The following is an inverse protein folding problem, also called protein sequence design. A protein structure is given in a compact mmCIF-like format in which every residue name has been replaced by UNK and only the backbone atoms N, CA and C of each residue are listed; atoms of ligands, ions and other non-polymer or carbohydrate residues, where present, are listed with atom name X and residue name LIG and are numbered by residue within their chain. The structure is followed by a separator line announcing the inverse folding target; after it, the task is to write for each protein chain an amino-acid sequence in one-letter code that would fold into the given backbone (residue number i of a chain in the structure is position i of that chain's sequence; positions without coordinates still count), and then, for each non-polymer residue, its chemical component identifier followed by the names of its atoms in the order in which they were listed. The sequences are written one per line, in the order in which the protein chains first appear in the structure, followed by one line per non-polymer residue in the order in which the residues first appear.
data_IF_347172388202
#
_entry.id   IF_347172388202
#
_cell.length_a   1.000
_cell.length_b   1.000
_cell.length_c   1.000
_cell.angle_alpha   90.00
_cell.angle_beta   90.00
_cell.angle_gamma   90.00
#
_symmetry.space_group_name_H-M   'P 1'
#
loop_
_entity.id
_entity.type
_entity.pdbx_description
1 polymer ?
#
# COMPACT_ATOMS: atom_id res chain seq x y z
N UNK A 1 -10.87 -8.83 -23.01
CA UNK A 1 -9.43 -8.47 -22.13
C UNK A 1 -8.46 -7.49 -22.79
N UNK A 2 -7.94 -7.35 -24.26
CA UNK A 2 -7.27 -7.24 -25.57
C UNK A 2 -7.48 -5.72 -25.14
N UNK A 3 -8.67 -5.53 -25.25
CA UNK A 3 -9.70 -4.08 -25.26
C UNK A 3 -9.03 -3.12 -24.29
N UNK A 4 -9.05 -3.66 -22.92
CA UNK A 4 -8.80 -2.90 -21.51
C UNK A 4 -7.23 -2.54 -21.54
N UNK A 5 -6.53 -3.69 -22.27
CA UNK A 5 -4.94 -3.44 -22.07
C UNK A 5 -4.45 -2.08 -23.15
N UNK A 6 -5.20 -2.11 -24.54
CA UNK A 6 -4.76 -0.90 -25.13
C UNK A 6 -5.27 0.25 -24.54
N UNK A 7 -6.30 0.29 -24.02
CA UNK A 7 -7.06 1.75 -23.50
C UNK A 7 -5.91 2.34 -22.34
N UNK A 8 -5.21 1.40 -21.57
CA UNK A 8 -4.42 1.70 -20.70
C UNK A 8 -2.68 1.88 -21.13
N UNK A 9 -2.58 1.40 -22.32
CA UNK A 9 -1.47 1.85 -23.09
C UNK A 9 -1.43 3.28 -23.31
N UNK A 10 -2.93 3.50 -24.22
CA UNK A 10 -2.86 4.72 -24.88
C UNK A 10 -3.05 6.23 -23.30
N UNK A 11 -3.48 5.75 -22.04
CA UNK A 11 -3.93 6.51 -21.06
C UNK A 11 -1.75 6.78 -20.43
N UNK A 12 -1.29 5.89 -20.74
CA UNK A 12 0.49 6.24 -20.40
C UNK A 12 1.05 7.33 -21.48
N UNK A 13 0.81 6.89 -22.51
CA UNK A 13 1.30 7.60 -23.68
C UNK A 13 1.01 9.18 -23.60
N UNK A 14 -0.52 10.02 -23.20
CA UNK A 14 -0.75 11.17 -23.53
C UNK A 14 -0.20 11.99 -22.09
N UNK A 15 0.58 10.95 -21.11
CA UNK A 15 0.96 12.22 -19.84
C UNK A 15 2.40 12.19 -20.08
N UNK A 16 2.99 13.09 -21.37
CA UNK A 16 4.39 12.78 -21.77
C UNK A 16 4.60 14.16 -21.98
N UNK A 17 3.74 15.24 -22.00
CA UNK A 17 3.84 16.92 -22.22
C UNK A 17 3.08 17.88 -21.49
N UNK A 18 3.94 18.11 -20.53
CA UNK A 18 4.06 19.59 -19.79
C UNK A 18 5.21 19.52 -18.50
N UNK A 19 6.47 19.99 -18.89
CA UNK A 19 7.81 19.96 -18.22
C UNK A 19 8.10 21.60 -18.65
N UNK A 20 7.34 22.92 -18.42
CA UNK A 20 7.92 23.79 -18.48
C UNK A 20 9.05 24.35 -17.50
N UNK A 21 9.92 24.65 -17.47
CA UNK A 21 11.25 25.36 -16.52
C UNK A 21 10.50 26.38 -15.89
N UNK A 22 10.39 26.80 -14.73
CA UNK A 22 11.23 28.35 -14.10
C UNK A 22 12.15 27.87 -12.88
N UNK A 23 12.80 29.24 -12.61
CA UNK A 23 13.81 29.31 -11.70
C UNK A 23 14.05 29.33 -10.59
N UNK A 24 14.84 29.21 -9.52
CA UNK A 24 15.30 28.97 -8.44
C UNK A 24 15.17 30.66 -7.78
N UNK A 25 14.56 30.69 -6.59
CA UNK A 25 15.12 31.51 -5.36
C UNK A 25 14.48 31.85 -3.77
N UNK A 26 15.36 31.25 -3.14
CA UNK A 26 15.67 31.77 -1.98
C UNK A 26 14.37 31.66 -0.53
N UNK A 27 14.62 30.80 0.58
CA UNK A 27 14.24 31.28 2.18
C UNK A 27 13.42 30.57 2.59
N UNK A 28 13.82 30.64 3.85
CA UNK A 28 13.63 29.79 5.07
C UNK A 28 11.94 29.16 5.66
N UNK A 29 12.31 27.81 6.29
CA UNK A 29 11.80 27.72 7.54
C UNK A 29 10.40 27.52 8.06
N UNK A 30 10.13 26.44 8.25
CA UNK A 30 8.39 26.16 8.84
C UNK A 30 7.24 25.63 8.14
N UNK A 31 7.84 25.40 6.82
CA UNK A 31 6.59 25.20 6.14
C UNK A 31 6.74 23.79 5.73
N UNK A 32 7.98 23.14 5.86
CA UNK A 32 8.57 21.44 5.51
C UNK A 32 7.24 19.98 4.91
N UNK A 33 6.09 20.67 5.08
CA UNK A 33 4.89 19.73 4.76
C UNK A 33 3.98 20.09 4.09
N UNK A 34 5.13 20.06 2.42
CA UNK A 34 4.54 20.33 1.26
C UNK A 34 4.37 19.33 0.31
N UNK A 35 3.02 18.62 0.72
CA UNK A 35 2.95 17.84 -1.42
C UNK A 35 3.13 18.62 -2.38
N UNK A 36 4.18 18.61 -2.69
CA UNK A 36 4.50 19.12 -4.04
C UNK A 36 5.55 19.91 -4.01
N UNK A 37 6.59 20.23 -2.97
CA UNK A 37 8.02 20.64 -3.30
C UNK A 37 8.38 20.15 -4.42
N UNK A 38 8.55 20.38 -5.39
CA UNK A 38 9.25 19.54 -6.78
C UNK A 38 10.17 20.46 -6.88
N UNK A 39 12.02 20.08 -6.34
CA UNK A 39 13.15 20.40 -6.40
C UNK A 39 13.47 20.20 -7.69
N UNK A 40 14.13 20.95 -8.24
CA UNK A 40 15.22 20.56 -9.64
C UNK A 40 16.11 19.87 -9.41
N UNK A 41 16.36 18.66 -10.24
CA UNK A 41 16.94 17.60 -10.18
C UNK A 41 15.87 16.47 -9.61
N UNK A 42 14.38 16.01 -9.48
CA UNK A 42 13.64 15.70 -9.72
C UNK A 42 13.25 14.46 -10.76
N UNK A 43 13.41 13.16 -10.83
CA UNK A 43 13.26 12.27 -12.06
C UNK A 43 11.54 11.51 -11.31
N UNK A 44 11.33 11.11 -12.90
CA UNK A 44 10.07 10.33 -12.57
C UNK A 44 10.36 9.09 -12.67
N UNK A 45 9.58 7.86 -11.72
CA UNK A 45 9.70 6.72 -11.20
C UNK A 45 8.81 5.99 -10.95
N UNK A 46 8.35 4.45 -11.78
CA UNK A 46 7.79 3.83 -11.63
C UNK A 46 8.11 2.61 -10.64
N UNK A 47 7.84 1.82 -9.72
CA UNK A 47 8.10 1.10 -8.77
C UNK A 47 6.86 0.11 -8.50
N UNK A 48 7.24 -1.16 -9.01
CA UNK A 48 6.48 -2.66 -8.40
C UNK A 48 6.84 -3.28 -7.44
N UNK A 49 5.89 -3.40 -6.37
CA UNK A 49 6.55 -3.93 -5.29
C UNK A 49 5.51 -5.01 -5.18
N UNK A 50 5.83 -6.22 -4.76
CA UNK A 50 5.19 -7.39 -4.01
C UNK A 50 5.64 -7.76 -2.76
N UNK A 51 5.30 -8.34 -1.78
CA UNK A 51 5.24 -8.35 -0.13
C UNK A 51 4.14 -9.52 0.30
N UNK A 52 4.58 -10.53 1.24
CA UNK A 52 3.83 -10.75 2.41
C UNK A 52 3.63 -9.98 3.62
N UNK A 53 2.35 -9.73 3.92
CA UNK A 53 2.25 -9.38 5.61
C UNK A 53 1.30 -10.05 6.45
N UNK A 54 1.06 -10.52 7.71
CA UNK A 54 0.10 -10.82 8.67
C UNK A 54 -0.30 -9.50 9.31
N UNK A 55 -2.03 -9.74 9.08
CA UNK A 55 -2.69 -8.72 9.67
C UNK A 55 -2.85 -9.59 11.48
N UNK A 56 -2.61 -8.75 12.45
CA UNK A 56 -3.13 -9.54 13.63
C UNK A 56 -3.89 -7.99 14.08
N UNK A 57 -5.36 -8.36 14.65
CA UNK A 57 -6.44 -7.93 15.06
C UNK A 57 -6.45 -8.42 16.21
N UNK A 58 -6.53 -7.72 17.41
CA UNK A 58 -6.53 -8.55 18.77
C UNK A 58 -8.20 -8.96 19.09
N UNK A 59 -8.75 -8.26 18.52
CA UNK A 59 -10.49 -8.51 18.88
C UNK A 59 -10.91 -9.29 17.91
N UNK A 60 -10.36 -10.16 17.03
CA UNK A 60 -10.90 -10.88 16.50
C UNK A 60 -10.23 -12.25 16.58
N UNK A 61 -11.46 -13.18 17.16
CA UNK A 61 -11.37 -14.81 17.45
C UNK A 61 -10.10 -15.61 16.46
N UNK A 62 -10.64 -15.14 15.34
CA UNK A 62 -9.98 -16.38 14.35
C UNK A 62 -8.72 -15.46 13.75
N UNK A 63 -7.79 -16.12 13.68
CA UNK A 63 -6.80 -15.39 13.01
C UNK A 63 -6.98 -15.17 11.84
N UNK A 64 -6.50 -13.87 11.13
CA UNK A 64 -6.64 -13.82 9.75
C UNK A 64 -5.30 -14.26 9.24
N UNK A 65 -5.50 -15.02 7.95
CA UNK A 65 -3.93 -15.93 7.42
C UNK A 65 -3.19 -15.27 6.62
N UNK A 66 -2.39 -15.01 6.37
CA UNK A 66 -1.22 -14.39 5.80
C UNK A 66 -1.75 -14.18 4.64
N UNK A 67 -1.50 -12.98 3.88
CA UNK A 67 -2.08 -11.99 2.83
C UNK A 67 -0.50 -11.11 1.59
N UNK A 68 -1.32 -11.72 0.62
CA UNK A 68 -0.23 -10.99 -0.37
C UNK A 68 -0.37 -9.16 -0.50
N UNK A 69 0.71 -8.66 -0.97
CA UNK A 69 0.28 -7.57 -1.17
C UNK A 69 1.10 -7.20 -3.00
N UNK A 70 0.41 -6.80 -3.86
CA UNK A 70 0.72 -6.40 -4.79
C UNK A 70 0.77 -4.42 -5.04
N UNK A 71 1.63 -3.89 -5.37
CA UNK A 71 1.45 -2.26 -5.32
C UNK A 71 2.28 -1.75 -6.76
N UNK A 72 1.56 -0.79 -7.17
CA UNK A 72 2.46 0.23 -8.43
C UNK A 72 2.38 1.30 -7.42
N UNK A 73 3.87 2.44 -7.87
CA UNK A 73 3.93 3.39 -7.50
C UNK A 73 4.37 4.19 -8.88
N UNK A 74 3.53 5.54 -9.15
CA UNK A 74 4.11 6.50 -10.21
C UNK A 74 4.41 7.74 -9.58
N UNK A 75 5.55 8.24 -9.84
CA UNK A 75 6.24 9.46 -9.01
C UNK A 75 7.17 10.07 -9.42
N UNK A 76 7.60 11.11 -8.40
CA UNK A 76 8.65 11.72 -8.60
C UNK A 76 9.63 11.54 -7.42
N UNK A 77 11.07 11.45 -7.70
CA UNK A 77 12.51 10.93 -6.94
C UNK A 77 13.12 12.34 -6.88
N UNK A 78 13.65 12.97 -6.37
CA UNK A 78 14.73 13.84 -5.63
C UNK A 78 15.86 12.91 -4.93
N UNK A 79 17.11 12.63 -5.56
CA UNK A 79 18.06 11.93 -5.24
C UNK A 79 19.38 12.88 -5.40
N UNK A 80 20.17 12.54 -4.05
CA UNK A 80 21.23 13.93 -4.10
C UNK A 80 22.30 13.03 -2.92
N UNK A 81 23.71 13.43 -3.89
CA UNK A 81 24.52 12.69 -2.82
C UNK A 81 24.83 13.82 -1.41
N UNK A 82 24.53 13.47 -0.30
CA UNK A 82 24.87 13.90 1.12
C UNK A 82 25.52 13.89 1.81
N UNK A 83 26.83 14.96 1.23
CA UNK A 83 28.38 14.79 1.96
C UNK A 83 29.34 14.12 1.17
N UNK A 84 30.54 13.74 1.26
CA UNK A 84 31.48 13.07 0.21
C UNK A 84 31.30 11.47 0.43
N UNK A 85 30.82 10.39 1.37
CA UNK A 85 30.76 9.52 1.81
C UNK A 85 29.55 8.42 1.10
N UNK A 86 29.60 8.87 -0.26
CA UNK A 86 28.32 7.51 -0.70
C UNK A 86 27.27 7.31 -0.34
N UNK A 87 26.83 8.28 0.54
CA UNK A 87 25.50 9.00 1.56
C UNK A 87 24.71 9.01 0.61
N UNK A 88 23.57 8.76 0.09
CA UNK A 88 22.59 9.11 -0.69
C UNK A 88 20.97 9.71 0.27
N UNK A 89 20.59 11.62 -0.13
CA UNK A 89 19.53 11.82 0.53
C UNK A 89 18.38 11.30 -0.87
N UNK A 90 17.22 10.83 -0.27
CA UNK A 90 16.24 10.77 -1.26
C UNK A 90 14.86 11.09 -0.65
N UNK A 91 14.05 11.78 -1.42
CA UNK A 91 12.72 11.73 -1.49
C UNK A 91 11.67 11.98 -2.72
N UNK A 92 10.59 10.93 -2.31
CA UNK A 92 9.71 10.43 -3.29
C UNK A 92 8.52 11.37 -2.68
N UNK A 93 7.65 11.69 -3.82
CA UNK A 93 6.12 12.31 -3.83
C UNK A 93 5.79 11.40 -5.13
N UNK A 94 4.55 10.39 -4.94
CA UNK A 94 4.12 9.16 -5.53
C UNK A 94 2.58 8.88 -5.28
N UNK A 95 1.88 8.77 -6.59
CA UNK A 95 0.36 8.23 -6.02
C UNK A 95 0.76 6.68 -6.67
N UNK A 96 -0.07 6.16 -5.64
CA UNK A 96 -0.09 4.38 -5.45
C UNK A 96 -1.65 3.69 -5.54
N UNK A 97 -1.58 2.47 -6.58
CA UNK A 97 -2.54 1.87 -6.07
C UNK A 97 -1.70 0.51 -5.58
N UNK A 98 -2.29 -0.59 -4.63
CA UNK A 98 -2.22 -1.38 -4.22
C UNK A 98 -3.22 -2.51 -4.10
N UNK A 99 -3.19 -3.78 -4.33
CA UNK A 99 -4.22 -5.29 -4.07
C UNK A 99 -3.56 -5.60 -2.92
N UNK A 100 -4.36 -5.82 -1.97
CA UNK A 100 -4.54 -6.97 -1.07
C UNK A 100 -5.28 -7.60 -0.65
N UNK A 101 -4.80 -9.43 -0.56
CA UNK A 101 -5.98 -10.49 -0.29
C UNK A 101 -5.58 -11.08 0.52
N UNK A 102 -6.10 -11.96 1.07
CA UNK A 102 -5.87 -13.69 1.55
C UNK A 102 -5.43 -14.17 1.04
N UNK A 103 -4.50 -15.10 1.34
CA UNK A 103 -4.07 -16.09 0.58
C UNK A 103 -4.71 -17.92 1.07
N UNK A 104 -5.75 -17.19 1.00
CA UNK A 104 -6.73 -18.88 1.35
C UNK A 104 -7.19 -19.41 0.54
N UNK A 105 -7.29 -21.14 0.45
CA UNK A 105 -7.50 -21.89 -0.18
C UNK A 105 -9.18 -21.82 -0.10
N UNK A 106 -9.64 -23.12 -0.53
CA UNK A 106 -11.05 -22.81 -0.53
C UNK A 106 -11.70 -23.68 0.91
N UNK A 107 -10.97 -24.84 0.89
CA UNK A 107 -11.21 -24.92 2.67
C UNK A 107 -11.00 -23.98 3.32
N UNK A 108 -10.17 -23.37 3.89
CA UNK A 108 -9.81 -22.50 4.67
C UNK A 108 -10.60 -20.82 4.65
N UNK A 109 -11.08 -20.65 3.32
CA UNK A 109 -12.35 -19.92 3.05
C UNK A 109 -13.60 -20.44 3.90
N UNK A 110 -13.91 -22.01 4.55
CA UNK A 110 -15.30 -22.09 5.17
C UNK A 110 -14.36 -21.67 6.64
N UNK A 111 -13.67 -21.46 6.89
CA UNK A 111 -13.34 -21.53 8.62
C UNK A 111 -12.69 -20.04 8.52
N UNK A 112 -12.24 -19.15 8.24
CA UNK A 112 -11.76 -18.08 8.25
C UNK A 112 -12.16 -16.97 7.87
N UNK A 113 -11.65 -15.93 7.75
CA UNK A 113 -12.43 -14.39 7.70
C UNK A 113 -11.69 -14.15 6.30
N UNK A 114 -12.26 -13.93 4.90
CA UNK A 114 -11.64 -13.78 3.90
C UNK A 114 -11.68 -12.48 3.81
N UNK A 115 -10.94 -11.51 3.29
CA UNK A 115 -10.78 -10.43 2.72
C UNK A 115 -10.08 -9.59 1.46
N UNK A 116 -10.52 -8.78 0.47
CA UNK A 116 -9.62 -8.37 -0.35
C UNK A 116 -9.65 -6.61 0.23
N UNK A 117 -8.73 -5.72 -0.34
CA UNK A 117 -8.67 -4.60 -0.28
C UNK A 117 -7.96 -4.06 -1.50
N UNK A 118 -9.13 -3.46 -1.86
CA UNK A 118 -8.41 -1.82 -2.64
C UNK A 118 -7.66 -0.92 -2.11
N UNK A 119 -6.35 -0.60 -2.05
CA UNK A 119 -6.31 0.91 -1.65
C UNK A 119 -5.62 1.40 -3.23
N UNK A 120 -5.85 3.11 -2.70
CA UNK A 120 -5.29 3.94 -3.51
C UNK A 120 -4.94 5.36 -2.61
N UNK A 121 -3.67 5.76 -3.17
CA UNK A 121 -3.24 6.83 -2.42
C UNK A 121 -2.49 7.92 -2.93
N UNK A 122 -2.03 8.71 -2.03
CA UNK A 122 -0.66 9.74 -2.25
C UNK A 122 0.30 9.32 -0.88
N UNK A 123 1.27 9.37 -1.23
CA UNK A 123 2.39 9.14 -0.54
C UNK A 123 3.55 9.83 -0.64
N UNK A 124 4.64 10.22 0.51
CA UNK A 124 5.48 10.92 0.34
C UNK A 124 6.42 9.99 1.28
N UNK A 125 8.05 9.59 0.96
CA UNK A 125 9.01 8.80 1.39
C UNK A 125 10.33 10.01 1.32
N UNK A 126 10.97 9.70 2.61
CA UNK A 126 12.25 10.14 2.25
C UNK A 126 13.31 9.72 3.12
N UNK A 127 14.34 9.55 2.87
CA UNK A 127 15.46 8.50 3.82
C UNK A 127 16.34 9.19 3.33
N UNK A 128 17.57 8.34 4.07
CA UNK A 128 19.28 8.36 4.18
C UNK A 128 19.50 7.03 3.83
N UNK A 129 20.30 6.41 2.89
CA UNK A 129 21.02 5.01 2.58
C UNK A 129 22.70 5.43 1.73
N UNK A 130 22.95 4.25 1.76
CA UNK A 130 24.33 3.87 1.21
C UNK A 130 23.97 3.20 -0.01
N UNK A 131 24.61 3.65 -0.97
CA UNK A 131 25.55 3.62 -2.27
C UNK A 131 26.32 2.27 -2.92
N UNK A 132 26.35 1.36 -3.55
CA UNK A 132 26.88 -0.04 -3.22
C UNK A 132 27.44 -0.04 -4.99
N UNK A 133 27.79 1.03 -5.94
CA UNK A 133 28.11 0.36 -7.22
C UNK A 133 26.37 0.44 -7.65
N UNK A 134 25.85 -0.27 -7.97
CA UNK A 134 24.54 -0.56 -8.35
C UNK A 134 23.43 -1.13 -7.50
N UNK A 135 24.17 -1.14 -6.47
CA UNK A 135 22.93 -1.46 -5.53
C UNK A 135 22.63 -0.08 -4.05
N UNK A 136 21.98 -0.31 -3.88
CA UNK A 136 21.45 0.95 -2.87
C UNK A 136 20.72 0.26 -1.26
N UNK A 137 21.12 0.77 0.21
CA UNK A 137 20.41 0.30 0.63
C UNK A 137 19.96 1.30 1.46
N UNK A 138 18.47 1.95 1.52
CA UNK A 138 17.57 2.82 1.43
C UNK A 138 16.91 3.23 2.88
N UNK A 139 16.98 3.24 4.16
CA UNK A 139 16.56 3.36 5.23
C UNK A 139 15.77 4.02 5.08
N UNK A 140 13.86 4.11 5.23
CA UNK A 140 13.02 5.17 4.49
C UNK A 140 11.93 4.97 5.78
N UNK A 141 11.72 6.35 5.84
CA UNK A 141 9.80 6.67 6.57
C UNK A 141 9.10 6.62 5.61
N UNK A 142 7.72 6.56 5.12
CA UNK A 142 6.91 6.79 4.32
C UNK A 142 5.72 7.28 5.12
N UNK A 143 5.09 8.30 4.75
CA UNK A 143 3.45 8.56 4.95
C UNK A 143 2.93 8.90 3.81
N UNK A 144 1.52 9.01 4.02
CA UNK A 144 0.49 8.77 2.88
C UNK A 144 -0.72 8.98 3.58
N UNK A 145 -1.37 9.38 2.39
CA UNK A 145 -3.22 9.21 2.51
C UNK A 145 -3.51 8.49 1.62
N UNK A 146 -4.30 7.16 2.55
CA UNK A 146 -4.41 6.21 1.81
C UNK A 146 -6.24 6.27 2.02
N UNK A 147 -6.66 6.19 0.81
CA UNK A 147 -7.95 5.10 0.61
C UNK A 147 -8.25 4.00 0.38
N UNK A 148 -8.73 3.16 1.95
CA UNK A 148 -9.25 1.72 1.59
C UNK A 148 -10.26 1.66 1.02
N UNK A 149 -10.70 0.70 0.00
CA UNK A 149 -12.02 -0.14 -0.17
C UNK A 149 -11.56 -1.61 0.17
N UNK A 150 -12.64 -2.37 1.53
CA UNK A 150 -12.04 -3.46 1.91
C UNK A 150 -13.70 -4.14 1.56
N UNK A 151 -13.27 -5.23 1.27
CA UNK A 151 -14.69 -6.45 0.83
C UNK A 151 -14.38 -7.73 2.18
N UNK A 152 -14.30 -7.44 3.23
CA UNK A 152 -14.79 -8.42 4.13
C UNK A 152 -15.95 -9.92 4.19
N UNK A 153 -15.66 -11.47 3.79
CA UNK A 153 -16.41 -11.78 4.07
C UNK A 153 -16.53 -13.33 5.20
N UNK A 154 -17.29 -12.82 5.75
CA UNK A 154 -17.32 -13.69 7.26
C UNK A 154 -17.26 -14.80 7.04
N UNK A 155 -16.62 -16.13 7.42
CA UNK A 155 -16.99 -17.44 6.92
C UNK A 155 -18.65 -18.33 7.29
N UNK A 156 -18.63 -19.58 6.74
CA UNK A 156 -20.27 -19.42 6.48
C UNK A 156 -20.59 -20.01 8.51
N UNK A 157 -21.43 -19.96 8.98
CA UNK A 157 -21.84 -20.07 10.05
C UNK A 157 -22.42 -21.43 10.17
N UNK A 158 -22.85 -22.13 9.20
CA UNK A 158 -23.46 -24.02 8.77
C UNK A 158 -22.57 -24.62 9.08
N UNK A 159 -20.96 -24.21 8.60
CA UNK A 159 -20.14 -25.41 8.87
C UNK A 159 -19.55 -25.23 10.20
N UNK A 160 -19.65 -24.02 11.28
CA UNK A 160 -19.29 -24.23 12.55
C UNK A 160 -20.30 -24.78 13.07
N UNK A 161 -21.84 -24.89 12.68
CA UNK A 161 -23.08 -25.70 13.97
C UNK A 161 -22.63 -26.80 13.56
N UNK A 162 -22.43 -27.20 12.43
CA UNK A 162 -22.28 -28.61 12.11
C UNK A 162 -21.07 -29.51 12.28
N UNK A 163 -19.95 -29.04 12.36
CA UNK A 163 -18.79 -30.02 11.93
C UNK A 163 -17.79 -29.56 13.43
N UNK A 164 -17.33 -28.09 13.94
CA UNK A 164 -17.05 -27.96 14.94
C UNK A 164 -17.58 -28.09 16.13
N UNK A 165 -18.93 -27.81 16.33
CA UNK A 165 -19.26 -28.05 17.80
C UNK A 165 -20.03 -26.84 18.26
N UNK A 166 -20.96 -26.42 18.81
CA UNK A 166 -21.84 -25.29 18.87
C UNK A 166 -20.45 -24.23 20.27
N UNK A 167 -19.83 -23.43 19.55
CA UNK A 167 -19.58 -22.44 20.65
C UNK A 167 -20.40 -21.71 21.61
N UNK A 168 -21.15 -21.16 21.39
CA UNK A 168 -22.71 -20.69 21.57
C UNK A 168 -22.98 -21.69 22.73
N UNK A 169 -22.96 -21.87 24.51
CA UNK A 169 -23.77 -22.24 25.46
C UNK A 169 -25.18 -22.13 25.04
N UNK A 170 -26.26 -22.90 24.77
CA UNK A 170 -27.50 -22.72 24.52
C UNK A 170 -28.38 -22.13 25.67
N UNK A 171 -27.68 -21.52 26.64
CA UNK A 171 -28.38 -21.16 27.84
C UNK A 171 -28.97 -19.53 27.86
N UNK A 172 -28.71 -19.22 26.63
CA UNK A 172 -29.56 -17.72 26.94
C UNK A 172 -30.41 -17.46 25.62
N UNK A 173 -30.87 -18.52 25.16
CA UNK A 173 -32.20 -18.02 24.43
C UNK A 173 -33.62 -17.72 24.86
N UNK A 174 -33.50 -17.80 26.68
CA UNK A 174 -34.76 -18.18 27.36
C UNK A 174 -35.06 -16.61 27.64
N UNK A 175 -34.21 -15.23 27.19
CA UNK A 175 -34.23 -14.42 27.76
C UNK A 175 -34.95 -13.32 26.29
N UNK A 176 -35.39 -13.76 25.38
CA UNK A 176 -36.05 -12.56 24.43
C UNK A 176 -37.41 -13.22 24.34
N UNK A 177 -38.27 -13.84 25.27
CA UNK A 177 -39.75 -13.91 25.06
C UNK A 177 -40.10 -13.09 26.16
N UNK A 178 -40.21 -11.87 26.16
CA UNK A 178 -40.89 -11.46 26.91
C UNK A 178 -40.82 -9.55 26.21
#
# INVERSE_FOLDING_TARGET
MKKVLVAILFLIFSAQNSFAQDRLNNSNSLNDFSFGNWYSGTKNFIEVSYGFSELKNKDLITSIKSNTLTEIKLGKRYLKPAGNYRILQFEDNYLFSSYVNDNLNDLDRQTNISFEIWRFGLGFRKGYGYSFGNLAILPSYQMGLVWNQSNFRTPNLDYYLTNVGNPFPQNDISLIKN
#
